data_IF_882503283676
#
_entry.id   IF_882503283676
#
_cell.length_a   1.000
_cell.length_b   1.000
_cell.length_c   1.000
_cell.angle_alpha   90.00
_cell.angle_beta   90.00
_cell.angle_gamma   90.00
#
_symmetry.space_group_name_H-M   'P 1'
#
loop_
_entity.id
_entity.type
_entity.pdbx_description
1 polymer ?
#
# COMPACT_ATOMS: atom_id res chain seq x y z
N UNK A 1 18.31 0.35 4.01
CA UNK A 1 17.09 0.67 3.43
C UNK A 1 16.92 2.10 3.86
N UNK A 2 16.99 2.96 3.05
CA UNK A 2 15.89 4.59 3.65
C UNK A 2 14.78 3.95 3.17
N UNK A 3 13.59 4.07 4.13
CA UNK A 3 12.50 3.78 3.85
C UNK A 3 11.87 5.28 4.68
N UNK A 4 10.97 6.09 3.90
CA UNK A 4 10.69 7.32 4.42
C UNK A 4 9.04 7.05 4.43
N UNK A 5 9.07 8.31 5.31
CA UNK A 5 7.18 8.16 5.48
C UNK A 5 6.35 8.80 4.28
N UNK A 6 5.34 8.37 3.92
CA UNK A 6 4.64 8.95 2.47
C UNK A 6 3.71 10.42 2.83
N UNK A 7 4.03 11.13 2.26
CA UNK A 7 3.67 12.44 2.84
C UNK A 7 2.51 13.31 1.66
N UNK A 8 3.49 13.08 0.49
CA UNK A 8 3.01 13.38 -0.91
C UNK A 8 2.39 11.93 -1.86
N UNK A 9 1.44 12.64 -2.72
CA UNK A 9 0.73 11.70 -3.86
C UNK A 9 2.03 11.08 -4.85
N UNK A 10 3.33 11.89 -5.17
CA UNK A 10 4.67 11.48 -5.07
C UNK A 10 5.15 10.10 -4.81
N UNK A 11 5.26 10.29 -3.16
CA UNK A 11 5.85 9.04 -1.92
C UNK A 11 4.88 8.48 -2.49
N UNK A 12 3.66 8.41 -2.38
CA UNK A 12 3.14 6.77 -2.74
C UNK A 12 2.76 6.86 -3.73
N UNK A 13 3.11 7.03 -5.24
CA UNK A 13 2.87 6.56 -6.39
C UNK A 13 4.75 5.52 -6.52
N UNK A 14 5.84 6.37 -5.74
CA UNK A 14 7.12 6.19 -5.85
C UNK A 14 6.75 4.25 -5.02
N UNK A 15 6.24 4.71 -3.58
CA UNK A 15 6.38 3.58 -2.78
C UNK A 15 5.28 2.47 -3.70
N UNK A 16 4.33 2.43 -4.04
CA UNK A 16 3.43 1.50 -5.08
C UNK A 16 4.16 0.92 -6.15
N UNK A 17 5.16 1.66 -6.93
CA UNK A 17 5.91 1.20 -8.17
C UNK A 17 6.84 -0.49 -7.24
N UNK A 18 7.81 0.32 -5.83
CA UNK A 18 8.54 -0.04 -5.64
C UNK A 18 7.47 -1.67 -5.30
N UNK A 19 6.20 -1.75 -4.53
CA UNK A 19 5.26 -2.48 -3.82
C UNK A 19 5.37 -3.65 -4.98
N UNK A 20 4.89 -2.96 -5.76
CA UNK A 20 4.49 -3.90 -7.30
C UNK A 20 5.69 -4.77 -7.71
N UNK A 21 6.97 -4.23 -8.07
CA UNK A 21 8.48 -4.90 -8.06
C UNK A 21 8.46 -6.53 -6.81
N UNK A 22 8.43 -5.77 -5.76
CA UNK A 22 8.38 -6.69 -4.39
C UNK A 22 7.65 -7.78 -4.90
N UNK A 23 6.41 -7.38 -4.92
CA UNK A 23 5.19 -8.32 -5.02
C UNK A 23 5.79 -9.84 -6.15
N UNK A 24 6.04 -8.73 -7.16
CA UNK A 24 6.48 -10.13 -8.67
C UNK A 24 7.54 -10.90 -8.13
N UNK A 25 8.69 -10.62 -6.99
CA UNK A 25 9.54 -10.90 -6.59
C UNK A 25 9.38 -12.20 -5.89
N UNK A 26 8.11 -11.86 -5.15
CA UNK A 26 7.29 -12.87 -4.19
C UNK A 26 8.76 -13.40 -2.83
N UNK A 27 9.21 -12.34 -2.14
CA UNK A 27 10.41 -12.40 -1.60
C UNK A 27 9.65 -13.36 -0.38
N UNK A 28 10.72 -14.24 0.52
CA UNK A 28 10.30 -14.84 1.52
C UNK A 28 10.10 -14.24 3.13
N UNK A 29 9.30 -14.27 3.69
CA UNK A 29 9.27 -13.40 4.79
C UNK A 29 10.56 -13.65 6.02
N UNK A 30 10.61 -12.25 6.50
CA UNK A 30 11.75 -12.50 7.59
C UNK A 30 13.34 -11.79 6.32
N UNK A 31 13.25 -11.83 4.96
CA UNK A 31 14.16 -11.75 4.04
C UNK A 31 13.75 -9.42 4.05
N UNK A 32 15.21 -9.72 3.76
CA UNK A 32 15.13 -7.86 3.70
C UNK A 32 14.54 -7.19 2.67
N UNK A 33 13.67 -8.05 1.53
CA UNK A 33 12.86 -8.03 0.86
C UNK A 33 11.62 -8.07 0.90
N UNK A 34 11.42 -9.32 1.77
CA UNK A 34 10.11 -9.56 2.42
C UNK A 34 9.98 -8.08 3.50
N UNK A 35 10.75 -8.24 4.10
CA UNK A 35 10.21 -7.09 5.98
C UNK A 35 10.09 -5.64 4.96
N UNK A 36 11.01 -5.40 3.62
CA UNK A 36 10.65 -4.09 2.99
C UNK A 36 9.09 -3.68 2.34
N UNK A 37 8.45 -5.34 2.22
CA UNK A 37 7.47 -5.60 1.20
C UNK A 37 6.05 -4.91 2.23
N UNK A 38 6.29 -5.99 3.76
CA UNK A 38 5.62 -5.83 4.96
C UNK A 38 5.72 -4.21 5.49
N UNK A 39 6.64 -3.30 5.50
CA UNK A 39 7.11 -2.09 5.91
C UNK A 39 6.19 -0.82 4.77
N UNK A 40 6.04 -1.51 3.63
CA UNK A 40 5.42 -0.68 2.28
C UNK A 40 4.31 -1.03 2.21
N UNK A 41 3.08 -1.73 2.71
CA UNK A 41 2.59 -2.15 2.55
C UNK A 41 1.74 -1.71 3.72
N UNK A 42 2.45 -1.15 4.59
CA UNK A 42 1.74 -0.70 5.90
C UNK A 42 1.42 1.04 5.61
N UNK A 43 2.79 1.38 5.19
CA UNK A 43 2.55 2.68 4.80
C UNK A 43 1.77 3.38 3.74
N UNK A 44 1.80 2.71 2.79
CA UNK A 44 0.41 2.74 1.35
C UNK A 44 -1.01 2.23 2.14
N UNK A 45 -1.19 1.51 3.09
CA UNK A 45 -2.62 1.28 3.97
C UNK A 45 -2.67 2.71 4.33
N UNK A 46 -1.60 3.17 5.64
CA UNK A 46 -2.24 4.14 6.24
C UNK A 46 -2.21 5.48 5.27
N UNK A 47 -1.61 6.00 4.30
CA UNK A 47 -1.87 7.09 3.28
C UNK A 47 -2.76 7.05 3.23
N UNK A 48 -3.33 5.57 2.15
CA UNK A 48 -4.76 5.26 1.72
C UNK A 48 -6.06 5.74 2.47
N UNK A 49 -6.01 5.25 3.64
CA UNK A 49 -7.10 5.71 5.14
C UNK A 49 -7.06 6.99 5.35
N UNK A 50 -6.14 7.71 5.03
CA UNK A 50 -5.80 9.29 5.29
C UNK A 50 -6.24 10.11 3.80
N UNK A 51 -6.09 9.38 2.76
CA UNK A 51 -6.72 10.05 1.34
C UNK A 51 -7.36 9.83 0.43
N UNK A 52 -8.20 8.73 0.09
CA UNK A 52 -8.97 7.59 -0.31
C UNK A 52 -10.16 7.00 0.87
N UNK A 53 -10.65 7.71 1.78
CA UNK A 53 -11.74 7.14 2.58
C UNK A 53 -12.71 6.66 1.99
N UNK A 54 -12.96 5.28 1.91
CA UNK A 54 -13.67 4.32 0.74
C UNK A 54 -15.24 5.21 1.26
N UNK A 55 -15.69 5.96 -0.13
CA UNK A 55 -16.95 6.49 0.31
C UNK A 55 -17.54 5.19 0.59
N UNK A 56 -18.54 5.10 1.83
CA UNK A 56 -19.38 4.41 2.85
C UNK A 56 -20.06 3.86 1.52
N UNK A 57 -20.37 3.06 1.57
CA UNK A 57 -20.97 2.21 0.20
C UNK A 57 -22.09 1.67 0.36
N UNK A 58 -22.90 2.08 0.46
CA UNK A 58 -24.48 2.27 0.78
C UNK A 58 -24.84 0.65 0.80
N UNK A 59 -25.10 0.28 1.83
CA UNK A 59 -25.47 -1.11 1.48
C UNK A 59 -26.08 -2.07 0.64
N UNK A 60 -27.38 -0.76 0.54
CA UNK A 60 -28.19 -0.97 -0.81
C UNK A 60 -27.49 -1.00 -1.96
N UNK A 61 -26.15 -0.35 -2.51
CA UNK A 61 -25.56 -0.21 -3.88
C UNK A 61 -24.77 -1.33 -3.91
N UNK A 62 -24.15 -1.96 -2.71
CA UNK A 62 -23.38 -2.95 -2.99
C UNK A 62 -24.35 -4.36 -3.24
N UNK A 63 -25.64 -4.35 -3.15
CA UNK A 63 -26.52 -5.83 -3.30
C UNK A 63 -26.81 -5.50 -4.95
N UNK A 64 -26.50 -4.71 -5.95
CA UNK A 64 -26.90 -4.33 -7.01
C UNK A 64 -26.33 -5.43 -8.51
N UNK A 65 -25.74 -6.15 -8.34
CA UNK A 65 -24.34 -7.25 -8.88
C UNK A 65 -25.10 -8.72 -8.63
#
# INVERSE_FOLDING_TARGET
>A
MDICPLHTEEDYEAALAVVSELVDADPEPGTPDGDRLEILSILVERYEDAHFPLPGLNPIEAIRF
#
